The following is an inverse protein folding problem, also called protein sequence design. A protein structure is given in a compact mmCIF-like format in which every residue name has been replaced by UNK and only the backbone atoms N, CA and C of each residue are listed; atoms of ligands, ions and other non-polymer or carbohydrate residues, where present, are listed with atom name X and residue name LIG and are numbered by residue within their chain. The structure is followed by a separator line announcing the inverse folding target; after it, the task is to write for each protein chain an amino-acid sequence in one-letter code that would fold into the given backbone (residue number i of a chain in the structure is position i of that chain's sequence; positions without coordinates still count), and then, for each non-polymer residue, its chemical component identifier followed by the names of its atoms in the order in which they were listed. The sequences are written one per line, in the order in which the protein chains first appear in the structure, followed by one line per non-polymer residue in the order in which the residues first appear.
data_IF_445212112945
#
_entry.id   IF_445212112945
#
_cell.length_a   1.000
_cell.length_b   1.000
_cell.length_c   1.000
_cell.angle_alpha   90.00
_cell.angle_beta   90.00
_cell.angle_gamma   90.00
#
_symmetry.space_group_name_H-M   'P 1'
#
loop_
_entity.id
_entity.type
_entity.pdbx_description
1 polymer ?
#
# COMPACT_ATOMS: atom_id res chain seq x y z
N UNK A 1 -3.76 -17.43 -2.48
CA UNK A 1 -3.37 -17.12 -3.30
C UNK A 1 -2.58 -15.91 -2.57
N UNK A 2 -1.77 -15.11 -2.67
CA UNK A 2 -0.94 -14.22 -1.79
C UNK A 2 -1.05 -12.47 -2.77
N UNK A 3 -1.29 -11.52 -2.28
CA UNK A 3 -1.02 -10.51 -2.93
C UNK A 3 0.21 -10.53 -2.40
N UNK A 4 1.13 -10.17 -3.53
CA UNK A 4 3.22 -9.83 -3.17
C UNK A 4 2.86 -8.58 -3.72
N UNK A 5 2.49 -7.71 -2.45
CA UNK A 5 3.19 -6.39 -3.03
C UNK A 5 4.62 -6.37 -2.67
N UNK A 6 5.04 -6.21 -4.23
CA UNK A 6 6.22 -5.89 -4.04
C UNK A 6 6.56 -4.38 -4.62
N UNK A 7 6.72 -4.13 -2.85
CA UNK A 7 7.66 -2.82 -2.33
C UNK A 7 9.18 -2.29 -3.07
N UNK A 8 8.62 -1.89 -4.60
CA UNK A 8 10.13 -1.72 -5.42
C UNK A 8 10.73 -0.90 -4.57
N UNK A 9 12.01 -1.36 -4.05
CA UNK A 9 13.59 -0.70 -4.31
C UNK A 9 13.77 -0.45 -5.35
N UNK A 10 13.52 1.03 -6.20
CA UNK A 10 13.91 0.97 -7.31
C UNK A 10 15.38 0.68 -7.21
N UNK A 11 16.27 0.50 -7.89
CA UNK A 11 17.31 0.00 -8.31
C UNK A 11 17.49 1.77 -8.68
N UNK A 12 18.35 2.76 -7.19
CA UNK A 12 18.95 3.61 -7.75
C UNK A 12 19.80 3.86 -8.48
N UNK A 13 19.43 4.59 -9.46
CA UNK A 13 20.37 5.22 -11.07
C UNK A 13 21.45 5.23 -10.20
N UNK A 14 22.61 4.87 -10.96
CA UNK A 14 24.34 4.89 -10.41
C UNK A 14 24.80 6.25 -10.64
N UNK A 15 25.23 6.19 -9.46
CA UNK A 15 25.88 7.50 -9.62
C UNK A 15 26.83 8.04 -10.99
N UNK A 16 26.51 9.31 -11.74
CA UNK A 16 27.25 9.42 -13.06
C UNK A 16 28.60 9.44 -12.88
N UNK A 17 29.10 8.07 -13.38
CA UNK A 17 30.08 7.14 -13.86
C UNK A 17 31.41 8.27 -14.14
N UNK A 18 32.30 8.08 -12.84
CA UNK A 18 33.65 8.90 -12.66
C UNK A 18 33.80 9.87 -11.36
N UNK A 19 32.12 9.48 -11.20
CA UNK A 19 32.83 10.70 -9.21
C UNK A 19 32.97 9.59 -8.00
N UNK A 20 33.90 8.94 -7.60
CA UNK A 20 33.62 8.11 -6.39
C UNK A 20 33.17 9.44 -5.18
N UNK A 21 32.26 9.15 -4.26
CA UNK A 21 31.41 9.57 -2.90
C UNK A 21 31.73 8.88 -1.69
N UNK A 22 33.42 9.30 -1.49
CA UNK A 22 33.25 8.83 -0.12
C UNK A 22 32.29 8.92 0.97
N UNK A 23 31.67 7.96 1.70
CA UNK A 23 30.66 8.33 2.57
C UNK A 23 29.19 7.84 2.10
N UNK A 24 28.58 7.87 0.59
CA UNK A 24 27.59 7.43 0.01
C UNK A 24 27.31 6.07 0.38
N UNK A 25 26.57 6.24 0.97
CA UNK A 25 25.38 4.43 1.33
C UNK A 25 24.55 4.71 0.75
N UNK A 26 24.38 3.59 -0.76
CA UNK A 26 22.87 3.31 -1.17
C UNK A 26 21.88 2.52 -0.18
N UNK A 27 22.03 2.04 0.80
CA UNK A 27 21.16 1.90 1.62
C UNK A 27 20.63 2.47 1.70
N UNK A 28 21.02 3.58 2.31
CA UNK A 28 20.62 4.58 2.72
C UNK A 28 18.88 5.62 1.58
N UNK A 29 19.28 5.47 0.49
CA UNK A 29 18.19 5.76 -0.11
C UNK A 29 16.82 5.17 -0.41
N UNK A 30 15.64 5.70 0.06
CA UNK A 30 14.54 4.89 0.53
C UNK A 30 13.45 5.53 0.44
N UNK A 31 12.26 5.21 -0.67
CA UNK A 31 11.49 5.95 -0.47
C UNK A 31 10.81 5.94 1.02
N UNK A 32 9.94 6.96 1.34
CA UNK A 32 9.37 7.20 2.51
C UNK A 32 8.79 5.86 2.96
N UNK A 33 8.36 5.06 3.95
CA UNK A 33 7.86 4.36 4.34
C UNK A 33 6.16 4.45 4.40
N UNK A 34 5.55 4.16 3.98
CA UNK A 34 3.85 3.97 4.12
C UNK A 34 3.71 2.93 5.15
N UNK A 35 2.17 2.99 5.90
CA UNK A 35 1.20 2.14 6.26
C UNK A 35 0.26 0.94 5.60
N UNK A 36 0.42 -0.42 5.74
CA UNK A 36 0.05 -0.86 4.81
C UNK A 36 -1.02 -2.08 5.51
N UNK A 37 -2.91 -1.74 5.27
CA UNK A 37 -3.57 -3.01 6.03
C UNK A 37 -4.22 -3.54 5.14
N UNK A 38 -4.60 -4.80 5.18
CA UNK A 38 -4.48 -5.50 4.24
C UNK A 38 -5.97 -6.56 5.06
N UNK A 39 -7.20 -6.48 4.39
CA UNK A 39 -8.81 -6.91 4.87
C UNK A 39 -9.40 -7.14 3.47
N UNK A 40 -9.64 -8.33 3.90
CA UNK A 40 -10.93 -9.61 2.69
C UNK A 40 -9.87 -9.14 0.71
N UNK A 41 -9.29 -8.77 0.88
CA UNK A 41 -8.11 -8.46 -0.17
C UNK A 41 -8.33 -7.57 -0.88
N UNK A 42 -8.77 -6.61 0.14
CA UNK A 42 -8.41 -5.19 -0.01
C UNK A 42 -7.55 -4.27 0.68
N UNK A 43 -6.38 -3.25 -0.01
CA UNK A 43 -5.67 -3.17 0.62
C UNK A 43 -5.17 -1.16 0.91
N UNK A 44 -5.26 -0.86 2.09
CA UNK A 44 -5.21 0.18 2.86
C UNK A 44 -3.90 0.81 2.76
N UNK A 45 -3.91 1.96 2.63
CA UNK A 45 -2.60 2.47 3.41
C UNK A 45 -2.67 3.91 3.82
N UNK A 46 -2.14 3.89 4.58
CA UNK A 46 -1.94 5.20 5.57
C UNK A 46 -0.51 6.00 5.46
N UNK A 47 -0.50 7.32 5.26
CA UNK A 47 0.56 7.75 5.15
C UNK A 47 0.74 8.31 6.25
N UNK A 48 0.36 8.25 7.95
CA UNK A 48 0.99 8.66 8.86
C UNK A 48 1.34 7.40 9.10
N UNK A 49 2.49 6.95 9.55
CA UNK A 49 3.54 6.22 10.40
C UNK A 49 2.74 5.81 11.67
N UNK A 50 2.19 6.41 12.19
CA UNK A 50 1.22 6.24 13.73
C UNK A 50 0.44 6.09 13.61
N UNK A 51 -0.51 5.70 12.44
CA UNK A 51 -2.03 5.37 12.26
C UNK A 51 -2.03 3.51 13.07
N UNK A 52 -3.41 3.65 13.56
CA UNK A 52 -3.26 2.33 13.97
C UNK A 52 -3.91 1.66 13.02
N UNK A 53 -4.28 0.23 13.37
CA UNK A 53 -4.95 -0.63 12.32
C UNK A 53 -5.82 -0.46 11.59
N UNK A 54 -6.34 -1.12 11.30
CA UNK A 54 -8.26 -0.73 10.71
C UNK A 54 -9.21 -1.53 11.71
N UNK A 55 -8.53 -2.95 12.15
CA UNK A 55 -9.29 -2.98 13.42
C UNK A 55 -9.81 -2.37 14.56
N UNK A 56 -8.88 -1.20 14.54
CA UNK A 56 -8.89 -0.53 15.75
C UNK A 56 -9.67 0.78 15.66
N UNK A 57 -9.51 1.37 13.98
CA UNK A 57 -9.75 2.58 13.56
C UNK A 57 -11.53 2.16 13.79
N UNK A 58 -11.99 0.78 12.95
CA UNK A 58 -13.31 0.43 12.79
C UNK A 58 -13.74 -0.87 13.29
N UNK A 59 -14.14 -0.86 14.80
CA UNK A 59 -14.65 -1.88 15.41
C UNK A 59 -15.75 -2.77 14.81
N UNK A 60 -15.34 -4.29 14.48
CA UNK A 60 -16.01 -5.02 13.61
C UNK A 60 -16.33 -4.92 12.51
N UNK A 61 -15.92 -3.93 11.58
CA UNK A 61 -16.09 -4.01 10.29
C UNK A 61 -15.71 -5.02 9.35
N UNK A 62 -14.76 -5.97 9.74
CA UNK A 62 -14.27 -6.94 9.38
C UNK A 62 -15.09 -8.01 9.24
N UNK A 63 -16.29 -8.01 10.42
CA UNK A 63 -17.12 -9.36 10.34
C UNK A 63 -18.38 -8.81 9.95
N UNK A 64 -19.00 -7.34 9.90
CA UNK A 64 -19.60 -6.96 9.44
C UNK A 64 -20.05 -7.28 7.48
N UNK A 65 -18.48 -6.54 7.00
CA UNK A 65 -18.38 -6.99 5.50
C UNK A 65 -18.77 -8.14 5.39
N UNK A 66 -17.64 -9.18 6.09
CA UNK A 66 -18.18 -11.12 5.58
C UNK A 66 -19.73 -11.23 5.49
N UNK A 67 -20.84 -10.66 6.39
CA UNK A 67 -21.99 -10.92 6.43
C UNK A 67 -22.59 -10.25 5.71
N UNK A 68 -22.36 -9.24 4.98
CA UNK A 68 -22.97 -9.14 4.20
C UNK A 68 -22.37 -10.17 2.21
N UNK A 69 -21.47 -9.78 2.31
CA UNK A 69 -20.68 -10.16 1.21
C UNK A 69 -19.85 -11.56 1.61
N UNK A 70 -19.96 -12.39 1.49
CA UNK A 70 -19.80 -13.79 2.20
C UNK A 70 -18.37 -14.03 1.58
N UNK A 71 -18.38 -13.91 0.42
CA UNK A 71 -16.95 -14.34 -0.42
C UNK A 71 -16.23 -13.21 -1.00
N UNK A 72 -16.29 -12.34 -0.07
CA UNK A 72 -16.23 -10.94 -0.98
C UNK A 72 -14.25 -11.10 -0.83
N UNK A 73 -13.19 -12.03 -0.12
CA UNK A 73 -12.20 -12.20 -0.64
C UNK A 73 -12.28 -12.46 -1.80
N UNK A 74 -12.90 -13.48 -2.97
CA UNK A 74 -12.53 -14.13 -4.00
C UNK A 74 -13.16 -13.43 -4.98
N UNK A 75 -13.38 -12.38 -4.79
CA UNK A 75 -13.96 -10.75 -6.13
C UNK A 75 -12.94 -10.52 -6.60
N UNK A 76 -13.20 -10.73 -8.16
CA UNK A 76 -12.31 -9.91 -8.78
C UNK A 76 -12.89 -8.45 -9.34
N UNK A 77 -12.15 -7.47 -9.91
CA UNK A 77 -12.84 -6.42 -10.71
C UNK A 77 -12.92 -6.23 -11.85
N UNK A 78 -14.21 -6.05 -11.85
CA UNK A 78 -14.90 -7.00 -13.56
C UNK A 78 -14.90 -4.97 -14.06
N UNK A 79 -14.94 -4.09 -13.75
CA UNK A 79 -15.12 -2.58 -14.69
C UNK A 79 -13.99 -1.72 -13.87
N UNK A 80 -13.62 -0.97 -14.30
CA UNK A 80 -13.02 -0.05 -13.61
C UNK A 80 -13.55 1.65 -14.24
N UNK A 81 -13.71 2.29 -13.88
CA UNK A 81 -14.86 3.78 -14.07
C UNK A 81 -14.13 4.71 -13.32
N UNK A 82 -13.26 6.24 -14.08
CA UNK A 82 -12.88 6.99 -13.68
C UNK A 82 -13.95 8.05 -13.78
N UNK A 83 -14.35 8.90 -12.85
CA UNK A 83 -15.29 10.08 -12.53
C UNK A 83 -14.65 11.28 -11.76
N UNK A 84 -14.18 12.09 -12.56
CA UNK A 84 -13.85 13.20 -11.92
C UNK A 84 -15.06 13.95 -11.65
N UNK A 85 -15.02 14.13 -10.15
CA UNK A 85 -16.25 14.60 -9.17
C UNK A 85 -15.79 16.07 -9.22
N UNK A 86 -16.83 17.35 -9.40
CA UNK A 86 -16.76 18.87 -9.18
C UNK A 86 -17.27 19.27 -7.77
N UNK A 87 -17.21 18.02 -6.99
CA UNK A 87 -17.80 17.90 -5.49
C UNK A 87 -16.67 17.78 -4.53
N UNK A 88 -16.65 17.69 -3.17
CA UNK A 88 -15.79 17.03 -2.03
C UNK A 88 -16.69 16.12 -1.40
#
# INVERSE_FOLDING_TARGET
MGVHLAVGFQDTAPPKAGVENPGFDKSKICHSPVRVDVMHGFIFVNLDPDAKPMDDCFPGVRDEVVAFVPHIADLKPLEWVEIPENCN
#
